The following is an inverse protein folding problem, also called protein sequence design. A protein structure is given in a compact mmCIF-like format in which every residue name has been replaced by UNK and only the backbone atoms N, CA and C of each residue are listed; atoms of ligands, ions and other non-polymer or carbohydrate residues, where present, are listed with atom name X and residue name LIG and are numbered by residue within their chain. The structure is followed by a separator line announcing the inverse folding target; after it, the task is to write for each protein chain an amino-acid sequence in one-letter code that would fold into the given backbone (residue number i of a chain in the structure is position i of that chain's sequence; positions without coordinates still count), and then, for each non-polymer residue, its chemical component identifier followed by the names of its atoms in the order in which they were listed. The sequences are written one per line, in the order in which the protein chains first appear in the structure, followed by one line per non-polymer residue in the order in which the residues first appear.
data_IF_968824341775
#
_entry.id   IF_968824341775
#
_cell.length_a   1.000
_cell.length_b   1.000
_cell.length_c   1.000
_cell.angle_alpha   90.00
_cell.angle_beta   90.00
_cell.angle_gamma   90.00
#
_symmetry.space_group_name_H-M   'P 1'
#
loop_
_entity.id
_entity.type
_entity.pdbx_description
1 polymer ?
#
# COMPACT_ATOMS: atom_id res chain seq x y z
N UNK A 1 0.48 -5.88 16.04
CA UNK A 1 1.43 -6.67 14.69
C UNK A 1 3.26 -6.32 15.15
N UNK A 2 3.83 -7.00 15.54
CA UNK A 2 4.78 -7.25 15.91
C UNK A 2 6.39 -6.55 15.53
N UNK A 3 6.00 -5.51 14.55
CA UNK A 3 7.41 -4.94 14.27
C UNK A 3 8.00 -5.65 13.40
N UNK A 4 7.71 -7.22 13.01
CA UNK A 4 8.50 -7.42 12.29
C UNK A 4 9.14 -7.88 10.56
N UNK A 5 10.18 -8.08 10.53
CA UNK A 5 10.36 -7.89 8.61
C UNK A 5 9.92 -9.22 8.04
N UNK A 6 8.89 -8.98 7.42
CA UNK A 6 8.34 -10.39 6.68
C UNK A 6 9.31 -10.70 5.17
N UNK A 7 9.17 -11.67 4.35
CA UNK A 7 9.61 -12.30 3.63
C UNK A 7 9.31 -10.63 1.94
N UNK A 8 8.03 -10.25 2.34
CA UNK A 8 8.03 -9.17 1.66
C UNK A 8 8.37 -7.65 1.76
N UNK A 9 8.90 -7.32 2.75
CA UNK A 9 9.56 -6.44 2.66
C UNK A 9 10.79 -6.09 2.26
N UNK A 10 11.66 -7.77 2.14
CA UNK A 10 12.41 -7.65 1.39
C UNK A 10 12.23 -7.67 0.12
N UNK A 11 11.55 -7.82 -0.69
CA UNK A 11 11.33 -8.21 -1.90
C UNK A 11 10.71 -6.52 -2.62
N UNK A 12 10.13 -5.49 -1.40
CA UNK A 12 9.43 -4.19 -1.82
C UNK A 12 10.57 -3.36 -1.45
N UNK A 13 11.57 -3.34 -0.69
CA UNK A 13 13.02 -2.85 -0.22
C UNK A 13 13.77 -3.16 -1.88
N UNK A 14 13.67 -4.24 -2.64
CA UNK A 14 14.72 -4.77 -3.84
C UNK A 14 14.16 -3.81 -5.43
N UNK A 15 12.76 -4.12 -5.39
CA UNK A 15 11.92 -3.01 -5.84
C UNK A 15 12.06 -2.10 -5.68
N UNK A 16 12.31 -1.42 -4.95
CA UNK A 16 12.06 0.49 -4.84
C UNK A 16 14.02 1.27 -5.11
N UNK A 17 14.81 -0.13 -5.17
CA UNK A 17 15.82 0.30 -5.86
C UNK A 17 15.81 0.09 -6.74
N UNK A 18 15.24 -0.40 -7.44
CA UNK A 18 14.91 -0.95 -9.08
C UNK A 18 14.40 0.10 -9.40
N UNK A 19 13.51 0.82 -8.74
CA UNK A 19 12.84 2.05 -9.67
C UNK A 19 13.63 3.42 -9.31
N UNK A 20 14.86 3.90 -7.99
CA UNK A 20 15.94 4.55 -8.17
C UNK A 20 16.44 4.48 -9.16
N UNK A 21 17.30 3.33 -9.44
CA UNK A 21 18.11 3.40 -11.41
C UNK A 21 17.41 3.16 -12.23
N UNK A 22 16.22 2.90 -12.06
CA UNK A 22 15.76 2.69 -13.78
C UNK A 22 15.16 4.31 -14.35
N UNK A 23 14.09 4.94 -13.07
CA UNK A 23 14.28 6.11 -13.46
C UNK A 23 14.51 7.68 -12.81
N UNK A 24 15.32 7.76 -11.85
CA UNK A 24 15.83 8.61 -11.42
C UNK A 24 15.11 9.87 -10.71
N UNK A 25 14.61 9.24 -10.11
CA UNK A 25 13.48 9.72 -8.98
C UNK A 25 13.74 9.69 -7.56
N UNK A 26 13.61 10.81 -6.48
CA UNK A 26 12.71 9.99 -5.51
C UNK A 26 11.87 8.99 -5.40
N UNK A 27 12.71 8.01 -4.59
CA UNK A 27 11.47 7.03 -4.58
C UNK A 27 11.40 6.96 -2.71
N UNK A 28 10.27 6.78 -2.08
CA UNK A 28 9.80 6.97 -0.73
C UNK A 28 9.14 5.49 -0.59
N UNK A 29 9.71 4.54 0.65
CA UNK A 29 8.77 3.68 1.79
C UNK A 29 7.89 4.06 2.18
N UNK A 30 6.45 3.71 2.33
CA UNK A 30 5.51 3.79 3.20
C UNK A 30 4.96 2.38 3.62
N UNK A 31 5.33 2.34 4.99
CA UNK A 31 4.44 1.16 5.54
C UNK A 31 2.74 1.20 5.81
N UNK A 32 2.71 -0.18 4.59
CA UNK A 32 1.35 -0.97 4.36
C UNK A 32 0.29 -1.46 5.67
N UNK A 33 1.02 -1.59 6.84
CA UNK A 33 0.36 -2.22 7.76
C UNK A 33 -1.19 -1.97 7.60
N UNK A 34 -2.49 -2.50 7.88
CA UNK A 34 -3.41 -2.61 8.04
C UNK A 34 -4.55 -1.90 6.72
N UNK A 35 -4.22 -1.63 5.66
CA UNK A 35 -4.36 -0.98 4.35
C UNK A 35 -5.57 -2.05 3.66
N UNK A 36 -5.11 -3.12 3.82
CA UNK A 36 -6.47 -4.22 3.49
C UNK A 36 -7.36 -4.58 4.14
N UNK A 37 -7.44 -4.32 5.47
CA UNK A 37 -8.51 -4.15 6.21
C UNK A 37 -9.24 -3.04 6.31
N UNK A 38 -8.47 -1.74 5.98
CA UNK A 38 -9.37 -0.58 5.73
C UNK A 38 -9.86 -0.73 4.33
N UNK A 39 -9.04 -1.25 2.95
CA UNK A 39 -9.37 -0.82 2.27
C UNK A 39 -11.03 -1.69 1.76
N UNK A 40 -11.08 -3.34 2.44
CA UNK A 40 -12.02 -4.15 2.46
C UNK A 40 -13.14 -3.10 3.05
N UNK A 41 -12.93 -2.39 4.22
CA UNK A 41 -14.12 -1.95 5.13
C UNK A 41 -14.81 -0.72 3.99
N UNK A 42 -13.84 0.27 3.43
CA UNK A 42 -14.20 1.09 2.44
C UNK A 42 -15.28 0.47 0.95
N UNK A 43 -14.57 -0.64 0.33
CA UNK A 43 -15.18 -1.38 -0.60
C UNK A 43 -16.51 -1.80 -0.07
N UNK A 44 -16.79 -2.34 1.01
CA UNK A 44 -17.79 -2.88 1.38
C UNK A 44 -19.02 -1.83 1.71
N UNK A 45 -18.60 -1.03 2.42
CA UNK A 45 -19.24 0.30 2.78
C UNK A 45 -19.85 0.98 1.33
N UNK A 46 -19.35 0.92 0.36
CA UNK A 46 -19.80 1.66 -1.08
C UNK A 46 -20.47 0.59 -2.11
N UNK A 47 -20.56 -0.79 -2.12
CA UNK A 47 -20.52 -1.62 -3.12
C UNK A 47 -21.29 -3.25 -2.20
N UNK A 48 -20.87 -3.39 -1.07
CA UNK A 48 -21.46 -4.29 -0.24
C UNK A 48 -20.26 -5.60 -0.96
N UNK A 49 -20.76 -6.23 -0.82
CA UNK A 49 -19.96 -7.81 -1.18
C UNK A 49 -19.18 -7.59 -2.76
N UNK A 50 -20.03 -6.82 -3.35
CA UNK A 50 -19.81 -6.91 -4.78
C UNK A 50 -18.60 -5.72 -5.54
N UNK A 51 -17.90 -5.40 -3.79
CA UNK A 51 -16.79 -3.92 -3.79
C UNK A 51 -15.67 -5.15 -3.44
N UNK A 52 -15.89 -6.28 -3.12
CA UNK A 52 -14.77 -7.11 -2.49
C UNK A 52 -13.71 -7.84 -3.38
N UNK A 53 -13.47 -7.00 -4.81
CA UNK A 53 -13.04 -7.90 -5.87
C UNK A 53 -10.96 -7.57 -5.46
N UNK A 54 -10.92 -8.72 -5.41
CA UNK A 54 -8.90 -8.24 -5.19
C UNK A 54 -8.36 -7.25 -5.64
N UNK A 55 -8.73 -6.90 -7.34
CA UNK A 55 -8.70 -5.71 -8.13
C UNK A 55 -8.82 -4.18 -7.49
N UNK A 56 -9.85 -4.22 -7.01
CA UNK A 56 -10.34 -2.70 -5.74
C UNK A 56 -9.51 -2.93 -5.06
N UNK A 57 -9.54 -4.44 -3.90
CA UNK A 57 -8.91 -3.91 -2.61
C UNK A 57 -7.92 -3.34 -3.16
N UNK A 58 -6.84 -4.17 -4.16
CA UNK A 58 -5.22 -3.52 -4.20
C UNK A 58 -5.59 -2.18 -4.57
N UNK A 59 -5.81 -1.46 -5.12
CA UNK A 59 -6.35 -0.07 -6.10
C UNK A 59 -6.19 0.46 -4.63
N UNK A 60 -7.48 0.37 -4.09
CA UNK A 60 -8.17 0.67 -2.74
C UNK A 60 -6.52 0.90 -1.48
N UNK A 61 -5.73 0.17 -1.59
CA UNK A 61 -4.69 -0.21 -0.80
C UNK A 61 -3.83 0.81 -1.06
N UNK A 62 -3.38 0.81 -2.21
CA UNK A 62 -2.68 1.61 -2.97
C UNK A 62 -2.65 3.23 -2.53
N UNK A 63 -4.05 3.61 -2.72
CA UNK A 63 -4.66 4.85 -2.59
C UNK A 63 -4.55 5.27 -0.82
N UNK A 64 -5.29 4.46 0.05
CA UNK A 64 -4.62 4.83 1.49
C UNK A 64 -3.66 4.86 2.08
N UNK A 65 -1.99 3.92 0.99
CA UNK A 65 -1.20 4.05 1.06
C UNK A 65 -0.24 5.73 0.84
N UNK A 66 -0.88 6.10 -0.45
CA UNK A 66 -0.55 7.34 -1.14
C UNK A 66 -1.03 8.33 -0.43
N UNK A 67 -2.07 8.21 0.38
CA UNK A 67 -2.78 9.23 0.68
C UNK A 67 -2.07 9.22 2.50
N UNK A 68 -1.88 8.14 2.96
CA UNK A 68 -0.67 8.09 4.47
C UNK A 68 0.47 8.91 4.38
N UNK A 69 1.35 8.62 3.07
CA UNK A 69 2.00 8.98 2.80
C UNK A 69 2.34 10.69 2.42
N UNK A 70 1.21 11.25 1.90
CA UNK A 70 0.68 12.44 1.77
C UNK A 70 0.44 13.58 3.13
N UNK A 71 -0.44 12.78 3.89
CA UNK A 71 -0.59 13.33 5.55
C UNK A 71 0.34 13.42 6.06
N UNK A 72 1.51 12.42 6.45
CA UNK A 72 2.55 12.29 7.01
C UNK A 72 3.76 13.44 6.43
N UNK A 73 3.71 14.54 5.32
CA UNK A 73 4.35 15.46 4.54
C UNK A 73 3.90 16.64 5.54
N UNK A 74 3.05 16.80 5.73
CA UNK A 74 2.63 18.00 6.54
C UNK A 74 2.72 17.85 7.95
#
# INVERSE_FOLDING_TARGET
MDGSTQKITIYAKKFAQELRKKFIIPVNMQDERLTTIEAKSILFNVQGYRGLKKKLINSQSAAIILNSWMQNMN
#
